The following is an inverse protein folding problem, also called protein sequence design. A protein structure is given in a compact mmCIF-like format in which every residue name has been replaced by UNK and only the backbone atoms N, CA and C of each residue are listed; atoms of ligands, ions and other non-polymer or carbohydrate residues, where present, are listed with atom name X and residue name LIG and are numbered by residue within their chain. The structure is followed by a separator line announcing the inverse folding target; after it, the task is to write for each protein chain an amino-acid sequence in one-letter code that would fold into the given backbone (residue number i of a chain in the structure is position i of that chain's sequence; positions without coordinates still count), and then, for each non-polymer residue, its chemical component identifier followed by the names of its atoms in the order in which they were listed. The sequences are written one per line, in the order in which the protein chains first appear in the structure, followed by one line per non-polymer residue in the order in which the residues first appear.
data_IF_712132142986
#
_entry.id   IF_712132142986
#
_cell.length_a   1.000
_cell.length_b   1.000
_cell.length_c   1.000
_cell.angle_alpha   90.00
_cell.angle_beta   90.00
_cell.angle_gamma   90.00
#
_symmetry.space_group_name_H-M   'P 1'
#
loop_
_entity.id
_entity.type
_entity.pdbx_description
1 polymer ?
#
# COMPACT_ATOMS: atom_id res chain seq x y z
N UNK A 1 -47.60 52.84 -31.85
CA UNK A 1 -45.95 52.56 -31.89
C UNK A 1 -46.11 51.27 -30.50
N UNK A 2 -45.99 50.11 -30.71
CA UNK A 2 -46.01 48.64 -29.92
C UNK A 2 -44.48 49.18 -29.24
N UNK A 3 -44.41 48.46 -28.06
CA UNK A 3 -42.98 48.27 -27.06
C UNK A 3 -43.75 46.91 -26.45
N UNK A 4 -43.28 46.07 -26.56
CA UNK A 4 -43.44 44.73 -25.83
C UNK A 4 -42.53 44.39 -24.84
N UNK A 5 -42.21 43.84 -23.79
CA UNK A 5 -41.36 43.25 -23.15
C UNK A 5 -40.95 42.28 -22.89
N UNK A 6 -39.86 42.08 -22.96
CA UNK A 6 -39.66 40.33 -23.08
C UNK A 6 -38.14 40.13 -21.58
N UNK A 7 -38.70 39.37 -21.22
CA UNK A 7 -38.88 38.94 -19.34
C UNK A 7 -37.43 37.68 -19.88
N UNK A 8 -36.61 37.87 -20.20
CA UNK A 8 -35.56 36.69 -19.96
C UNK A 8 -35.63 35.95 -18.85
N UNK A 9 -36.25 34.66 -19.14
CA UNK A 9 -35.90 33.83 -17.56
C UNK A 9 -34.06 32.87 -17.62
N UNK A 10 -33.77 33.15 -17.04
CA UNK A 10 -31.94 32.89 -16.97
C UNK A 10 -31.98 31.50 -15.74
N UNK A 11 -31.98 30.28 -16.45
CA UNK A 11 -31.95 29.46 -15.66
C UNK A 11 -30.70 28.46 -15.42
N UNK A 12 -30.61 28.88 -14.18
CA UNK A 12 -29.04 28.42 -13.55
C UNK A 12 -28.67 27.16 -13.54
N UNK A 13 -28.33 26.81 -14.32
CA UNK A 13 -27.90 25.06 -13.93
C UNK A 13 -26.79 24.65 -12.93
N UNK A 14 -27.97 24.14 -11.70
CA UNK A 14 -26.91 23.61 -10.70
C UNK A 14 -25.94 22.31 -10.86
N UNK A 15 -24.84 22.07 -11.24
CA UNK A 15 -24.00 21.63 -11.71
C UNK A 15 -23.30 20.20 -10.54
N UNK A 16 -24.12 19.59 -10.40
CA UNK A 16 -24.12 18.48 -9.11
C UNK A 16 -22.89 17.31 -9.01
N UNK A 17 -21.98 18.21 -8.58
CA UNK A 17 -20.81 17.27 -8.70
C UNK A 17 -20.93 16.03 -7.60
N UNK A 18 -21.60 15.11 -8.38
CA UNK A 18 -21.55 14.07 -7.25
C UNK A 18 -20.24 13.25 -6.92
N UNK A 19 -19.60 13.72 -5.78
CA UNK A 19 -18.84 13.10 -4.87
C UNK A 19 -19.08 11.07 -5.20
N UNK A 20 -18.48 10.84 -5.95
CA UNK A 20 -19.11 9.22 -5.97
C UNK A 20 -17.39 8.85 -4.77
N UNK A 21 -17.51 8.84 -3.93
CA UNK A 21 -17.01 8.61 -2.81
C UNK A 21 -17.30 6.89 -2.82
N UNK A 22 -16.78 6.14 -3.59
CA UNK A 22 -16.70 4.89 -2.83
C UNK A 22 -16.33 4.65 -1.39
N UNK A 23 -16.86 4.31 -0.27
CA UNK A 23 -16.44 4.32 0.97
C UNK A 23 -14.96 3.28 0.83
N UNK A 24 -14.22 4.08 1.63
CA UNK A 24 -12.52 3.97 1.34
C UNK A 24 -12.61 2.69 2.64
N UNK A 25 -11.96 1.84 2.02
CA UNK A 25 -11.71 0.37 2.34
C UNK A 25 -10.61 0.45 3.27
N UNK A 26 -10.08 1.10 2.66
CA UNK A 26 -9.17 1.11 4.01
C UNK A 26 -9.38 1.73 5.24
N UNK A 27 -9.33 0.92 5.88
CA UNK A 27 -9.80 1.50 7.62
C UNK A 27 -8.46 1.34 8.65
N UNK A 28 -8.21 2.44 9.35
CA UNK A 28 -7.36 2.46 10.45
C UNK A 28 -7.73 3.49 11.33
N UNK A 29 -7.66 2.91 12.39
CA UNK A 29 -8.17 3.83 14.06
C UNK A 29 -6.43 5.15 13.78
N UNK A 30 -6.42 6.45 13.23
CA UNK A 30 -5.52 7.05 13.78
C UNK A 30 -4.13 6.84 14.56
N UNK A 31 -2.93 7.89 14.42
CA UNK A 31 -2.35 7.96 13.30
C UNK A 31 -1.16 6.83 13.02
N UNK A 32 -0.68 6.33 11.51
CA UNK A 32 -0.07 5.12 11.14
C UNK A 32 1.06 5.58 11.18
N UNK A 33 2.26 5.63 11.58
CA UNK A 33 3.86 5.25 11.31
C UNK A 33 3.72 4.16 10.43
N UNK A 34 4.14 4.39 9.00
CA UNK A 34 4.32 3.02 8.20
C UNK A 34 5.99 3.08 8.10
N UNK A 35 6.40 1.89 8.58
CA UNK A 35 7.56 1.57 8.08
C UNK A 35 7.94 0.69 6.79
N UNK A 36 9.11 0.60 5.93
CA UNK A 36 9.07 -0.22 5.02
C UNK A 36 10.15 -1.12 4.91
N UNK A 37 10.54 -1.95 5.05
CA UNK A 37 11.61 -2.87 5.01
C UNK A 37 12.02 -3.77 3.67
N UNK A 38 13.39 -4.49 3.90
CA UNK A 38 13.90 -5.42 3.37
C UNK A 38 13.62 -5.95 4.32
N UNK A 39 14.11 -7.74 3.88
CA UNK A 39 14.24 -8.97 4.53
C UNK A 39 15.06 -9.78 3.37
N UNK A 40 15.55 -11.04 4.85
CA UNK A 40 15.85 -12.32 3.70
C UNK A 40 16.75 -11.76 2.28
N UNK A 41 17.67 -11.21 2.67
CA UNK A 41 18.53 -10.85 1.07
C UNK A 41 19.14 -11.88 0.84
N UNK A 42 20.27 -12.57 1.99
CA UNK A 42 20.61 -13.90 1.81
C UNK A 42 20.74 -14.56 1.11
N UNK A 43 19.27 -15.15 1.43
CA UNK A 43 18.38 -16.41 0.73
C UNK A 43 17.67 -16.18 0.33
N UNK A 44 17.65 -16.28 -1.34
CA UNK A 44 16.24 -16.20 -2.11
C UNK A 44 15.34 -17.18 -1.87
N UNK A 45 15.21 -18.02 -0.92
CA UNK A 45 14.32 -19.26 -1.20
C UNK A 45 13.51 -18.98 1.28
N UNK A 46 13.51 -18.03 1.42
CA UNK A 46 13.38 -18.21 2.43
C UNK A 46 11.81 -17.64 2.73
N UNK A 47 10.56 -18.29 3.46
CA UNK A 47 9.52 -18.19 4.03
C UNK A 47 9.38 -17.35 4.81
N UNK A 48 10.42 -16.53 5.77
CA UNK A 48 10.47 -15.93 6.87
C UNK A 48 9.74 -14.44 6.87
N UNK A 49 8.44 -13.92 7.65
CA UNK A 49 8.10 -12.67 7.56
C UNK A 49 8.85 -11.71 7.96
N UNK A 50 8.23 -10.73 7.76
CA UNK A 50 8.71 -9.87 8.69
C UNK A 50 8.24 -9.77 10.18
N UNK A 51 7.57 -10.19 10.77
CA UNK A 51 7.15 -10.88 12.30
C UNK A 51 7.16 -12.33 12.34
N UNK A 52 7.97 -12.40 13.42
CA UNK A 52 8.36 -13.67 13.72
C UNK A 52 7.20 -14.47 14.49
N UNK A 53 6.69 -15.47 14.84
CA UNK A 53 5.73 -16.08 16.04
C UNK A 53 5.81 -15.26 17.14
N UNK A 54 6.42 -14.75 17.32
CA UNK A 54 6.64 -14.45 19.18
C UNK A 54 6.01 -12.81 18.73
N UNK A 55 5.98 -11.92 17.48
CA UNK A 55 5.44 -10.89 17.33
C UNK A 55 6.89 -9.97 17.07
N UNK A 56 8.24 -10.59 17.54
CA UNK A 56 9.51 -9.71 17.03
C UNK A 56 9.89 -9.71 15.71
N UNK A 57 10.55 -8.28 15.07
CA UNK A 57 10.92 -7.92 13.84
C UNK A 57 11.92 -9.14 13.68
N UNK A 58 11.79 -9.39 12.29
CA UNK A 58 12.25 -10.69 11.43
C UNK A 58 14.29 -10.35 11.97
N UNK A 59 14.79 -10.69 12.31
CA UNK A 59 16.39 -9.96 12.58
C UNK A 59 17.18 -9.70 11.31
N UNK A 60 16.95 -10.00 9.90
CA UNK A 60 17.35 -10.00 8.86
C UNK A 60 17.44 -8.98 7.99
N UNK A 61 15.87 -7.87 8.89
CA UNK A 61 15.64 -6.81 8.34
C UNK A 61 16.74 -5.92 8.23
N UNK A 62 16.63 -4.87 6.77
CA UNK A 62 17.13 -3.96 6.63
C UNK A 62 16.43 -2.62 6.40
N UNK A 63 16.34 -1.10 6.38
CA UNK A 63 17.36 -1.15 7.46
C UNK A 63 16.94 -1.58 8.91
N UNK A 64 17.30 -1.94 9.72
CA UNK A 64 16.75 -2.29 11.31
C UNK A 64 15.70 -1.13 11.91
N UNK A 65 16.30 -0.25 11.80
CA UNK A 65 14.48 0.83 12.31
C UNK A 65 13.78 0.66 11.15
N UNK A 66 14.03 0.53 9.68
CA UNK A 66 12.70 0.80 9.36
C UNK A 66 13.07 1.92 8.59
N UNK A 67 12.64 2.27 7.05
CA UNK A 67 12.08 3.34 6.39
C UNK A 67 10.97 4.16 6.86
N UNK A 68 10.44 5.31 7.45
CA UNK A 68 9.41 5.64 7.69
C UNK A 68 8.71 6.34 6.38
N UNK A 69 7.76 5.99 6.30
CA UNK A 69 6.79 6.61 4.66
C UNK A 69 6.78 7.71 5.22
N UNK A 70 6.48 8.96 4.22
CA UNK A 70 6.02 10.36 4.22
C UNK A 70 4.34 10.13 4.11
N UNK A 71 3.47 11.28 4.68
CA UNK A 71 2.21 10.49 3.75
C UNK A 71 1.56 10.49 2.48
N UNK A 72 2.42 11.36 1.85
CA UNK A 72 2.44 10.98 0.19
C UNK A 72 2.82 9.39 -0.28
N UNK A 73 3.72 8.61 0.53
CA UNK A 73 3.75 7.32 0.47
C UNK A 73 3.35 6.47 1.15
N UNK A 74 2.92 7.04 2.33
CA UNK A 74 1.68 6.26 2.17
C UNK A 74 0.27 5.86 1.26
N UNK A 75 -0.08 7.44 0.92
CA UNK A 75 -1.06 7.73 -0.07
C UNK A 75 -0.94 6.73 -1.26
N UNK A 76 0.37 6.57 -1.65
CA UNK A 76 0.69 5.92 -2.97
C UNK A 76 0.55 4.24 -2.61
N UNK A 77 0.81 3.61 -0.97
CA UNK A 77 0.66 2.11 -0.54
C UNK A 77 -0.88 1.96 -0.70
N UNK A 78 -1.48 2.81 -0.29
CA UNK A 78 -2.46 2.69 0.20
C UNK A 78 -3.66 2.45 -1.20
N UNK A 79 -3.50 3.22 -2.15
CA UNK A 79 -4.00 2.64 -3.57
C UNK A 79 -3.53 1.95 -4.40
N UNK A 80 -1.85 1.23 -3.81
CA UNK A 80 -1.05 0.37 -4.43
C UNK A 80 -2.37 -1.27 -3.99
N UNK A 81 -2.50 -1.14 -3.14
CA UNK A 81 -3.36 -1.95 -2.41
C UNK A 81 -4.63 -2.18 -1.81
N UNK A 82 -4.79 -1.21 -2.40
CA UNK A 82 -6.94 -0.96 -2.10
C UNK A 82 -7.79 -1.14 -3.70
N UNK A 83 -8.72 -1.25 -3.86
CA UNK A 83 -9.50 -0.98 -4.81
C UNK A 83 -9.20 -2.26 -5.99
N UNK A 84 -9.41 -2.33 -7.07
CA UNK A 84 -9.05 -3.57 -7.97
C UNK A 84 -8.14 -2.93 -8.88
N UNK A 85 -7.14 -3.87 -9.27
CA UNK A 85 -6.01 -4.07 -9.80
C UNK A 85 -6.23 -5.30 -10.38
N UNK A 86 -5.64 -4.94 -12.10
CA UNK A 86 -5.12 -5.95 -12.85
C UNK A 86 -4.81 -7.44 -11.98
N UNK A 87 -5.63 -8.49 -12.53
CA UNK A 87 -4.88 -9.48 -12.01
C UNK A 87 -3.85 -10.31 -12.72
N UNK A 88 -2.45 -10.31 -12.07
CA UNK A 88 -0.93 -11.00 -12.53
C UNK A 88 -1.16 -12.24 -12.16
N UNK A 89 -0.57 -13.31 -13.09
CA UNK A 89 -0.23 -14.73 -13.03
C UNK A 89 0.82 -14.63 -11.43
N UNK A 90 0.17 -15.26 -10.28
CA UNK A 90 0.77 -15.56 -9.13
C UNK A 90 1.07 -17.24 -9.45
N UNK A 91 2.10 -17.15 -8.62
CA UNK A 91 2.68 -18.68 -8.87
C UNK A 91 2.94 -19.05 -6.99
N UNK A 92 2.80 -19.96 -6.92
CA UNK A 92 2.38 -20.99 -5.49
C UNK A 92 3.73 -20.75 -4.17
N UNK A 93 5.12 -20.14 -5.08
CA UNK A 93 5.90 -19.73 -3.56
C UNK A 93 5.41 -18.29 -3.34
N UNK A 94 6.27 -18.26 -1.85
CA UNK A 94 5.96 -17.22 -1.18
C UNK A 94 7.18 -17.00 -0.32
N UNK A 95 8.07 -16.42 -0.74
CA UNK A 95 9.61 -15.82 -0.42
C UNK A 95 9.69 -14.13 -0.03
N UNK A 96 9.03 -13.64 1.07
CA UNK A 96 8.71 -12.35 0.97
C UNK A 96 10.20 -11.80 1.53
N UNK A 97 10.39 -10.55 1.00
CA UNK A 97 11.46 -9.89 0.90
C UNK A 97 11.36 -8.65 0.71
N UNK A 98 10.08 -8.07 1.33
CA UNK A 98 9.94 -6.60 1.16
C UNK A 98 8.68 -6.50 2.07
N UNK A 99 8.85 -5.31 3.14
CA UNK A 99 7.34 -5.60 3.86
C UNK A 99 6.89 -3.77 4.42
N UNK A 100 5.76 -3.81 5.00
CA UNK A 100 5.67 -2.60 5.21
C UNK A 100 4.99 -3.04 6.85
N UNK A 101 5.55 -1.94 7.80
CA UNK A 101 4.84 -2.45 9.59
C UNK A 101 4.11 -1.04 9.45
N UNK A 102 2.81 -1.22 10.39
CA UNK A 102 2.17 -0.76 10.77
C UNK A 102 2.10 0.05 11.95
N UNK A 103 2.22 0.41 12.71
CA UNK A 103 2.56 1.25 13.85
C UNK A 103 1.22 1.82 14.49
N UNK A 104 1.17 2.10 15.39
CA UNK A 104 0.01 3.12 16.24
C UNK A 104 0.79 4.40 16.81
N UNK A 105 -0.03 5.32 17.52
CA UNK A 105 0.62 6.41 18.37
C UNK A 105 1.25 5.83 19.40
N UNK A 106 1.28 4.75 19.54
CA UNK A 106 2.22 4.39 20.85
C UNK A 106 3.85 3.86 20.30
N UNK A 107 3.96 3.53 18.91
CA UNK A 107 4.72 2.62 18.47
C UNK A 107 4.50 1.08 18.98
N UNK A 108 3.34 0.73 19.05
CA UNK A 108 2.81 -0.39 19.00
C UNK A 108 2.78 -1.06 17.08
N UNK A 109 3.22 -2.28 17.21
CA UNK A 109 2.82 -2.61 15.92
C UNK A 109 1.22 -3.47 15.53
N UNK A 110 0.52 -2.64 14.96
CA UNK A 110 -0.84 -3.02 14.88
C UNK A 110 -1.21 -4.02 13.28
N UNK A 111 -0.36 -4.15 12.46
CA UNK A 111 -0.32 -4.74 11.76
C UNK A 111 0.80 -4.40 10.51
N UNK A 112 0.97 -5.43 9.53
CA UNK A 112 1.88 -5.69 8.57
C UNK A 112 1.43 -6.45 7.05
N UNK A 113 2.42 -5.86 6.16
CA UNK A 113 2.12 -6.74 4.46
C UNK A 113 3.25 -6.94 4.32
N UNK A 114 3.61 -8.50 3.74
CA UNK A 114 4.72 -9.11 3.19
C UNK A 114 4.35 -9.29 1.65
N UNK A 115 5.74 -8.74 1.10
CA UNK A 115 5.54 -8.53 -0.55
C UNK A 115 6.74 -9.94 -0.98
N UNK A 116 6.31 -10.24 -2.10
CA UNK A 116 7.07 -11.18 -2.71
C UNK A 116 7.06 -10.53 -4.46
N UNK A 117 7.93 -9.56 -4.92
CA UNK A 117 8.30 -9.52 -6.22
C UNK A 117 8.12 -10.41 -7.18
N UNK A 118 8.94 -11.53 -6.68
CA UNK A 118 9.38 -12.66 -7.46
C UNK A 118 7.93 -13.42 -7.99
N UNK A 119 6.95 -14.12 -7.06
CA UNK A 119 5.89 -14.40 -7.96
C UNK A 119 4.33 -13.20 -7.66
N UNK A 120 4.76 -12.28 -7.20
CA UNK A 120 4.06 -11.35 -7.18
C UNK A 120 2.46 -11.67 -5.78
N UNK A 121 3.56 -12.32 -4.96
CA UNK A 121 2.15 -12.75 -4.16
C UNK A 121 2.85 -12.00 -2.52
N UNK A 122 1.65 -12.55 -1.96
CA UNK A 122 1.48 -10.94 -0.53
C UNK A 122 1.07 -11.96 0.70
N UNK A 123 1.06 -11.37 1.89
CA UNK A 123 0.34 -11.59 2.95
C UNK A 123 0.06 -10.23 3.95
N UNK A 124 -1.01 -10.58 4.70
CA UNK A 124 -0.91 -9.32 5.70
C UNK A 124 -1.65 -9.73 6.96
N UNK A 125 -1.52 -9.36 7.93
CA UNK A 125 -2.21 -9.77 9.15
C UNK A 125 -2.42 -8.32 9.75
N UNK A 126 -3.45 -8.06 10.83
CA UNK A 126 -3.92 -7.06 11.22
C UNK A 126 -4.26 -5.61 10.64
N UNK A 127 -4.01 -4.54 11.11
CA UNK A 127 -4.68 -3.51 10.29
C UNK A 127 -3.24 -3.15 9.35
N UNK A 128 -3.40 -1.89 8.30
CA UNK A 128 -4.86 -1.57 7.72
C UNK A 128 -6.03 -2.70 7.01
N UNK A 129 -7.11 -2.72 7.38
CA UNK A 129 -8.54 -3.63 6.71
C UNK A 129 -8.77 -3.06 5.64
N UNK A 130 -9.60 -3.51 4.47
CA UNK A 130 -9.76 -2.93 3.54
C UNK A 130 -9.12 -3.54 2.52
N UNK A 131 -7.90 -4.31 2.33
CA UNK A 131 -6.82 -4.67 1.45
C UNK A 131 -7.38 -5.47 0.16
N UNK A 132 -6.74 -4.75 -1.26
CA UNK A 132 -7.70 -5.68 -2.48
C UNK A 132 -7.47 -7.19 -2.46
N UNK A 133 -7.71 -7.82 -2.98
CA UNK A 133 -7.37 -9.54 -3.25
C UNK A 133 -6.64 -9.34 -4.39
N UNK A 134 -6.25 -8.28 -5.38
CA UNK A 134 -4.97 -8.19 -5.97
C UNK A 134 -4.54 -7.08 -5.99
N UNK A 135 -3.30 -6.68 -6.06
CA UNK A 135 -2.76 -5.77 -5.77
C UNK A 135 -1.64 -5.30 -7.06
N UNK A 136 -1.22 -3.78 -6.89
CA UNK A 136 -0.30 -2.94 -7.97
C UNK A 136 0.74 -3.52 -7.85
N UNK A 137 1.52 -4.33 -8.22
CA UNK A 137 2.99 -4.90 -7.91
C UNK A 137 4.02 -3.73 -8.45
N UNK A 138 3.66 -3.06 -9.59
CA UNK A 138 4.57 -2.34 -10.47
C UNK A 138 4.43 -0.77 -9.26
N UNK A 139 3.40 -0.41 -9.10
CA UNK A 139 3.12 0.92 -8.39
C UNK A 139 3.93 0.60 -6.35
N UNK A 140 4.05 -0.50 -6.15
CA UNK A 140 4.69 -1.35 -5.04
C UNK A 140 6.19 -1.48 -5.27
N UNK A 141 6.90 -1.82 -6.68
CA UNK A 141 7.85 -1.73 -7.10
C UNK A 141 8.55 -0.50 -7.01
N UNK A 142 8.00 0.51 -7.93
CA UNK A 142 8.06 1.71 -7.68
C UNK A 142 8.59 2.66 -6.58
N UNK A 143 7.18 2.40 -5.85
CA UNK A 143 7.64 3.02 -4.28
C UNK A 143 8.74 2.46 -3.56
N UNK A 144 9.23 1.23 -3.33
CA UNK A 144 10.42 0.54 -2.54
C UNK A 144 11.49 0.93 -3.30
N UNK A 145 11.60 1.10 -4.50
CA UNK A 145 12.68 1.83 -5.39
C UNK A 145 13.11 2.82 -4.93
N UNK A 146 11.86 3.81 -4.85
CA UNK A 146 11.82 5.33 -5.10
C UNK A 146 12.34 5.65 -3.50
N UNK A 147 12.06 4.90 -2.30
CA UNK A 147 12.66 5.03 -0.93
C UNK A 147 14.05 4.55 -0.72
N UNK A 148 14.59 3.75 -1.89
CA UNK A 148 15.89 3.25 -1.62
C UNK A 148 15.97 2.04 -1.67
N UNK A 149 15.18 0.91 -1.41
CA UNK A 149 14.76 -0.19 -0.97
C UNK A 149 15.48 -0.88 -2.40
N UNK A 150 16.57 -1.86 -2.01
CA UNK A 150 16.67 -2.53 -3.77
C UNK A 150 15.78 -3.41 -3.31
N UNK A 151 14.68 -3.85 -4.97
CA UNK A 151 14.15 -4.40 -5.47
C UNK A 151 14.37 -6.34 -5.18
N UNK A 152 15.88 -6.34 -6.30
CA UNK A 152 16.07 -7.71 -6.03
C UNK A 152 17.71 -8.05 -5.87
N UNK A 153 18.26 -8.63 -5.07
CA UNK A 153 19.57 -9.39 -5.07
C UNK A 153 20.17 -9.07 -6.24
N UNK A 154 21.38 -8.23 -6.76
CA UNK A 154 21.99 -8.61 -7.96
C UNK A 154 23.33 -10.09 -8.12
N UNK A 155 23.39 -10.49 -6.67
CA UNK A 155 23.72 -11.98 -6.42
C UNK A 155 23.17 -12.93 -6.92
N UNK A 156 21.71 -12.94 -7.11
CA UNK A 156 21.24 -13.87 -7.21
C UNK A 156 21.14 -14.39 -8.92
N UNK A 157 21.83 -15.09 -9.47
CA UNK A 157 21.78 -15.72 -10.67
C UNK A 157 20.14 -16.33 -10.26
#
# INVERSE_FOLDING_TARGET
MKKALLTSLLALMITSCANDSQPDRWRFSDPLEVRAFRMNWEDKVSFDRILNPDGSLNATRIPEAGIILTGKQVAKLKAAVTGTHPKRPVVDCFWPHHAFVFYNGSEEIVGQINICFLCSNHSHSGEPSGLAGSWDFDELAELVTNIGLPIQNSNWK
#
